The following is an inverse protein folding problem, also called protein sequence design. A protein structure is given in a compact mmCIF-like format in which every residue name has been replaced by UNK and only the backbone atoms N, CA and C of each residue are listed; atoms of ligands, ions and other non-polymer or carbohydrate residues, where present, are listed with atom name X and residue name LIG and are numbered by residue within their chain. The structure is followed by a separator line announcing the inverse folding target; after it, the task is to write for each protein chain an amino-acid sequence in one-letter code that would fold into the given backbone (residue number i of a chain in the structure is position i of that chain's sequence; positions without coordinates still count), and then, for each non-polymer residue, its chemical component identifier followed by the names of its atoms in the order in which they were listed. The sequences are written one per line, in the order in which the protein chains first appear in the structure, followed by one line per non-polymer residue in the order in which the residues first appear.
data_IF_565965138466
#
_entry.id   IF_565965138466
#
_cell.length_a   1.000
_cell.length_b   1.000
_cell.length_c   1.000
_cell.angle_alpha   90.00
_cell.angle_beta   90.00
_cell.angle_gamma   90.00
#
_symmetry.space_group_name_H-M   'P 1'
#
loop_
_entity.id
_entity.type
_entity.pdbx_description
1 polymer ?
#
# COMPACT_ATOMS: atom_id res chain seq x y z
N UNK A 1 41.61 7.41 19.53
CA UNK A 1 41.38 7.83 18.44
C UNK A 1 40.76 9.08 18.04
N UNK A 2 40.52 9.27 17.14
CA UNK A 2 39.81 10.91 16.61
C UNK A 2 38.34 10.67 16.73
N UNK A 3 38.27 12.16 17.59
CA UNK A 3 36.96 12.00 17.76
C UNK A 3 36.03 11.43 17.26
N UNK A 4 35.68 11.62 15.62
CA UNK A 4 35.05 10.91 14.37
C UNK A 4 34.48 9.62 14.56
N UNK A 5 35.79 8.51 14.69
CA UNK A 5 35.85 7.82 15.19
C UNK A 5 35.01 6.72 16.12
N UNK A 6 35.43 7.86 17.16
CA UNK A 6 34.92 7.35 18.81
C UNK A 6 33.11 7.74 18.77
N UNK A 7 32.33 8.77 18.07
CA UNK A 7 31.42 9.26 17.78
C UNK A 7 30.62 7.97 16.77
N UNK A 8 31.33 7.41 15.74
CA UNK A 8 31.01 6.64 14.74
C UNK A 8 30.70 4.25 15.59
N UNK A 9 31.63 4.61 16.49
CA UNK A 9 31.50 2.99 17.31
C UNK A 9 30.20 3.75 18.33
N UNK A 10 30.55 4.83 19.11
CA UNK A 10 28.76 4.71 20.09
C UNK A 10 28.00 4.57 19.10
N UNK A 11 27.86 5.26 18.16
CA UNK A 11 26.56 4.82 17.46
C UNK A 11 25.91 3.40 16.89
N UNK A 12 27.57 2.60 16.48
CA UNK A 12 27.12 1.63 16.25
C UNK A 12 27.14 0.39 17.47
N UNK A 13 27.31 1.08 18.56
CA UNK A 13 26.57 0.37 20.16
C UNK A 13 25.38 0.67 19.71
N UNK A 14 24.98 1.84 20.19
CA UNK A 14 23.43 2.45 19.92
C UNK A 14 22.40 1.37 19.03
N UNK A 15 22.79 1.22 18.05
CA UNK A 15 22.21 0.34 16.80
C UNK A 15 22.67 -1.55 17.18
N UNK A 16 23.46 -1.76 17.63
CA UNK A 16 23.30 -3.14 17.85
C UNK A 16 22.43 -3.56 19.29
N UNK A 17 22.59 -2.61 20.27
CA UNK A 17 21.28 -2.66 21.22
C UNK A 17 20.14 -2.40 20.84
N UNK A 18 19.48 -1.70 19.79
CA UNK A 18 18.42 -1.85 18.70
C UNK A 18 17.82 -3.17 18.47
N UNK A 19 19.07 -3.14 17.73
CA UNK A 19 18.63 -4.46 16.64
C UNK A 19 18.56 -5.42 17.62
N UNK A 20 19.23 -5.81 18.95
CA UNK A 20 18.94 -7.12 19.83
C UNK A 20 17.54 -6.67 20.69
N UNK A 21 17.24 -5.31 21.11
CA UNK A 21 16.03 -4.96 21.20
C UNK A 21 14.99 -5.84 20.20
N UNK A 22 15.25 -5.21 18.77
CA UNK A 22 14.05 -5.57 17.75
C UNK A 22 13.79 -7.15 17.45
N UNK A 23 15.21 -7.96 17.78
CA UNK A 23 15.07 -9.32 17.52
C UNK A 23 14.46 -10.20 18.35
N UNK A 24 14.52 -9.12 20.02
CA UNK A 24 13.85 -10.36 21.11
C UNK A 24 12.51 -10.51 20.52
N UNK A 25 12.14 -11.45 20.63
CA UNK A 25 10.31 -12.07 19.86
C UNK A 25 9.77 -12.01 21.40
N UNK A 26 10.17 -11.52 22.47
CA UNK A 26 9.57 -11.18 23.64
C UNK A 26 8.37 -10.04 23.55
N UNK A 27 8.95 -9.19 22.64
CA UNK A 27 7.66 -8.00 22.65
C UNK A 27 6.58 -7.95 22.03
N UNK A 28 5.45 -8.38 22.17
CA UNK A 28 4.24 -8.40 21.48
C UNK A 28 4.08 -7.76 20.16
N UNK A 29 3.72 -7.80 18.85
CA UNK A 29 3.38 -6.68 18.04
C UNK A 29 2.36 -5.60 18.17
N UNK A 30 1.72 -6.14 19.05
CA UNK A 30 1.02 -4.48 19.91
C UNK A 30 1.05 -3.47 20.54
N UNK A 31 2.07 -3.81 21.49
CA UNK A 31 3.13 -2.67 21.88
C UNK A 31 4.10 -1.97 21.03
N UNK A 32 4.43 -3.44 20.35
CA UNK A 32 5.13 -2.09 18.95
C UNK A 32 4.28 -1.19 18.17
N UNK A 33 2.73 -1.52 18.04
CA UNK A 33 1.58 -0.58 17.23
C UNK A 33 1.55 0.38 18.03
N UNK A 34 1.06 0.17 19.50
CA UNK A 34 1.05 1.39 20.25
C UNK A 34 2.19 2.59 20.30
N UNK A 35 3.54 1.76 20.47
CA UNK A 35 4.53 2.58 20.34
C UNK A 35 4.43 3.59 18.90
N UNK A 36 4.24 2.80 17.51
CA UNK A 36 4.19 3.18 16.56
C UNK A 36 3.19 4.27 16.06
N UNK A 37 1.96 4.03 16.68
CA UNK A 37 0.99 5.31 16.73
C UNK A 37 0.95 6.16 17.87
N UNK A 38 1.68 6.15 18.52
CA UNK A 38 1.77 7.63 19.32
C UNK A 38 2.44 8.92 18.96
N UNK A 39 2.16 9.53 19.77
CA UNK A 39 1.75 11.14 19.06
C UNK A 39 3.69 11.16 18.64
N UNK A 40 5.03 10.65 19.43
CA UNK A 40 6.18 10.81 19.39
C UNK A 40 6.77 10.10 18.15
N UNK A 41 5.78 9.02 17.91
CA UNK A 41 6.16 8.24 16.36
C UNK A 41 5.53 9.16 15.26
N UNK A 42 4.06 9.41 15.44
CA UNK A 42 3.84 10.42 14.24
C UNK A 42 4.74 11.23 14.03
N UNK A 43 5.19 12.01 14.94
CA UNK A 43 6.32 13.72 14.86
C UNK A 43 7.54 13.04 14.25
N UNK A 44 7.93 11.24 14.18
CA UNK A 44 9.36 11.08 13.71
C UNK A 44 8.56 10.39 12.22
N UNK A 45 7.41 9.99 12.21
CA UNK A 45 7.17 9.96 10.81
C UNK A 45 7.13 10.72 10.07
N UNK A 46 7.01 12.32 10.48
CA UNK A 46 6.47 13.21 9.38
C UNK A 46 7.62 13.65 8.73
N UNK A 47 8.92 13.25 9.44
CA UNK A 47 10.16 14.22 8.84
C UNK A 47 11.26 13.05 8.75
N UNK A 48 11.06 11.35 9.42
CA UNK A 48 11.78 10.18 9.26
C UNK A 48 12.35 10.25 7.95
N UNK A 49 12.19 10.09 6.92
CA UNK A 49 12.68 9.83 5.31
C UNK A 49 13.48 10.77 4.95
N UNK A 50 13.38 11.96 5.51
CA UNK A 50 14.37 13.04 5.38
C UNK A 50 15.88 12.74 5.97
N UNK A 51 15.38 12.73 7.42
CA UNK A 51 16.98 12.51 8.54
C UNK A 51 17.49 10.58 8.15
N UNK A 52 16.53 9.81 7.70
CA UNK A 52 17.23 8.58 7.76
C UNK A 52 18.39 8.55 6.69
N UNK A 53 17.33 9.53 5.28
CA UNK A 53 18.33 9.90 3.79
C UNK A 53 19.49 10.71 4.19
N UNK A 54 19.71 11.50 4.91
CA UNK A 54 20.73 12.73 5.88
C UNK A 54 22.00 11.14 6.42
N UNK A 55 21.36 10.88 7.36
CA UNK A 55 22.39 9.67 8.23
C UNK A 55 22.74 8.67 7.05
N UNK A 56 21.89 7.97 6.44
CA UNK A 56 22.35 7.23 5.76
C UNK A 56 23.81 7.82 3.86
N UNK A 57 23.43 8.88 3.90
CA UNK A 57 24.34 9.69 3.30
C UNK A 57 26.26 9.80 4.08
N UNK A 58 25.51 10.45 5.22
CA UNK A 58 26.61 10.98 6.63
C UNK A 58 27.74 9.44 6.28
N UNK A 59 26.70 8.09 6.42
CA UNK A 59 27.44 7.04 6.74
C UNK A 59 27.77 6.70 5.38
N UNK A 60 27.23 6.54 4.03
CA UNK A 60 28.18 6.49 3.20
C UNK A 60 29.77 6.98 2.81
N UNK A 61 29.79 7.97 3.00
CA UNK A 61 30.69 9.05 3.49
C UNK A 61 31.84 8.79 3.88
N UNK A 62 31.14 8.36 5.41
CA UNK A 62 32.53 7.71 6.35
C UNK A 62 32.78 6.04 6.13
N UNK A 63 32.15 5.53 5.22
CA UNK A 63 32.59 4.39 4.52
C UNK A 63 33.55 4.68 4.13
N UNK A 64 33.02 5.35 2.70
CA UNK A 64 33.80 5.88 1.44
C UNK A 64 35.73 6.22 2.01
N UNK A 65 35.51 7.30 3.05
CA UNK A 65 36.86 7.61 3.34
C UNK A 65 37.66 6.37 4.16
N UNK A 66 36.78 5.47 4.78
CA UNK A 66 37.09 4.38 5.13
C UNK A 66 37.84 3.16 4.36
N UNK A 67 37.14 3.05 3.39
CA UNK A 67 37.88 2.64 1.92
C UNK A 67 38.99 3.35 1.66
N UNK A 68 39.10 4.62 1.33
CA UNK A 68 39.87 5.28 1.24
C UNK A 68 41.76 5.28 2.00
N UNK A 69 41.31 5.30 3.49
CA UNK A 69 42.52 5.55 4.11
C UNK A 69 42.33 3.66 4.51
N UNK A 70 41.87 2.73 4.38
CA UNK A 70 42.23 1.30 4.14
C UNK A 70 43.03 1.22 2.85
N UNK A 71 42.24 1.36 2.04
CA UNK A 71 43.59 1.30 0.67
C UNK A 71 44.92 1.82 1.01
N UNK A 72 44.79 3.33 1.48
CA UNK A 72 46.43 4.14 1.34
C UNK A 72 47.36 3.39 2.21
N UNK A 73 46.69 3.00 3.36
CA UNK A 73 47.56 1.66 4.38
C UNK A 73 47.52 0.37 3.98
N UNK A 74 47.19 0.11 3.18
CA UNK A 74 47.19 -1.63 2.24
C UNK A 74 48.43 -1.46 1.73
N UNK A 75 48.88 -0.62 0.96
CA UNK A 75 49.93 -0.48 0.01
C UNK A 75 51.24 0.38 -0.04
N UNK A 76 51.46 0.36 1.44
CA UNK A 76 53.17 1.34 1.82
C UNK A 76 53.93 0.21 1.52
N UNK A 77 54.58 0.94 0.56
CA UNK A 77 55.84 0.44 0.25
C UNK A 77 57.07 0.18 0.59
N UNK A 78 57.32 -1.65 1.05
CA UNK A 78 58.48 -1.77 1.60
C UNK A 78 60.02 -1.09 1.66
N UNK A 79 60.28 -0.46 0.54
CA UNK A 79 61.16 0.63 0.12
C UNK A 79 61.18 1.75 1.49
N UNK A 80 60.44 2.28 1.93
CA UNK A 80 59.89 3.67 2.82
C UNK A 80 59.92 3.18 4.52
N UNK A 81 60.43 1.83 4.12
CA UNK A 81 59.95 1.00 5.99
C UNK A 81 61.48 0.99 6.36
N UNK A 82 62.78 1.53 5.94
CA UNK A 82 64.10 1.11 6.00
C UNK A 82 64.62 1.74 7.35
N UNK A 83 63.29 2.09 8.43
CA UNK A 83 63.82 1.91 9.81
C UNK A 83 62.86 1.22 11.01
N UNK A 84 63.36 0.78 11.74
CA UNK A 84 62.61 -0.49 12.12
C UNK A 84 61.06 0.15 13.13
N UNK A 85 61.54 1.50 13.17
CA UNK A 85 60.36 2.45 14.14
C UNK A 85 59.36 2.78 12.96
N UNK A 86 59.67 2.96 11.90
CA UNK A 86 59.01 3.36 10.69
C UNK A 86 58.15 2.24 10.40
N UNK A 87 58.49 1.28 10.52
CA UNK A 87 57.64 -0.21 10.19
C UNK A 87 57.09 -0.37 11.26
N UNK A 88 57.25 -0.52 12.30
CA UNK A 88 55.90 -0.44 14.10
C UNK A 88 55.17 0.67 13.70
N UNK A 89 55.29 2.15 13.19
CA UNK A 89 54.38 2.75 12.93
C UNK A 89 53.40 2.46 12.18
N UNK A 90 53.82 2.25 10.71
CA UNK A 90 52.86 1.54 9.38
C UNK A 90 52.12 0.76 9.97
N UNK A 91 52.24 -0.67 10.87
CA UNK A 91 51.76 -1.55 11.17
C UNK A 91 50.18 -0.67 11.61
N UNK A 92 50.96 0.07 13.01
CA UNK A 92 49.90 0.37 13.68
C UNK A 92 48.95 1.41 13.16
N UNK A 93 49.19 1.95 11.81
CA UNK A 93 48.23 2.97 11.08
C UNK A 93 47.40 1.78 10.17
N UNK A 94 48.15 0.60 9.44
CA UNK A 94 47.26 -0.36 9.47
C UNK A 94 46.19 -1.07 10.19
N UNK A 95 46.40 -1.04 10.90
CA UNK A 95 45.41 -2.04 12.08
C UNK A 95 44.19 -0.79 12.52
N UNK A 96 44.83 0.64 12.39
CA UNK A 96 44.24 1.37 12.63
C UNK A 96 42.69 2.00 11.67
N UNK A 97 43.33 1.73 10.28
CA UNK A 97 42.12 2.00 9.29
C UNK A 97 41.25 0.94 9.05
N UNK A 98 41.88 -0.60 9.04
CA UNK A 98 41.49 -1.98 9.33
C UNK A 98 40.28 -1.90 10.19
N UNK A 99 40.23 -1.68 11.56
CA UNK A 99 39.11 -1.38 12.46
C UNK A 99 38.36 -0.33 12.20
N UNK A 100 39.16 0.78 11.99
CA UNK A 100 37.46 1.68 11.55
C UNK A 100 36.63 1.51 10.05
N UNK A 101 37.21 1.23 9.22
CA UNK A 101 36.61 0.22 8.09
C UNK A 101 35.64 -0.45 8.82
N UNK A 102 35.85 -1.57 9.77
CA UNK A 102 34.82 -2.78 10.10
C UNK A 102 33.73 -1.60 10.60
N UNK A 103 34.15 -0.58 11.67
CA UNK A 103 33.15 -0.05 12.22
C UNK A 103 31.84 0.82 11.56
N UNK A 104 32.66 1.64 10.20
CA UNK A 104 32.03 2.32 9.79
C UNK A 104 31.00 1.32 8.57
N UNK A 105 31.88 0.23 8.19
CA UNK A 105 31.03 -0.72 7.34
C UNK A 105 29.71 -1.27 8.37
N UNK A 106 30.06 -1.71 9.23
CA UNK A 106 28.96 -2.08 10.14
C UNK A 106 27.69 -1.58 10.83
N UNK A 107 28.71 -0.22 10.97
CA UNK A 107 26.98 0.92 11.26
C UNK A 107 26.46 1.28 10.31
N UNK A 108 26.79 1.38 8.87
CA UNK A 108 25.94 1.49 7.54
C UNK A 108 25.21 0.62 7.53
N UNK A 109 25.33 -0.46 7.83
CA UNK A 109 25.03 -2.08 7.33
C UNK A 109 24.01 -2.11 8.59
N UNK A 110 23.80 -2.23 9.68
CA UNK A 110 23.29 -2.11 10.74
C UNK A 110 22.05 -0.74 10.63
N UNK A 111 22.58 -0.11 10.14
CA UNK A 111 21.48 0.86 9.86
C UNK A 111 20.41 0.56 8.73
N UNK A 112 20.66 -0.28 7.78
CA UNK A 112 19.75 -0.40 6.99
C UNK A 112 18.78 -1.61 7.28
N UNK A 113 19.15 -2.39 8.45
CA UNK A 113 19.00 -3.83 9.38
C UNK A 113 17.71 -3.31 9.91
N UNK A 114 17.96 -2.23 10.38
CA UNK A 114 17.09 -1.53 11.95
C UNK A 114 16.28 -0.88 10.42
N UNK A 115 16.19 -0.01 9.82
CA UNK A 115 15.23 0.32 8.76
C UNK A 115 14.30 -0.87 8.54
N UNK A 116 14.81 -1.80 7.98
CA UNK A 116 13.79 -2.95 7.50
C UNK A 116 13.33 -3.61 8.37
N UNK A 117 14.24 -3.83 9.62
CA UNK A 117 13.19 -4.44 10.89
C UNK A 117 11.91 -3.50 11.15
N UNK A 118 12.39 -2.50 11.15
CA UNK A 118 11.21 -0.94 11.84
C UNK A 118 9.90 -1.03 10.87
N UNK A 119 10.56 -1.56 9.46
CA UNK A 119 9.08 -1.13 8.40
C UNK A 119 8.53 -2.82 8.50
N UNK A 120 8.77 -3.91 9.14
CA UNK A 120 8.46 -5.10 8.53
C UNK A 120 7.72 -5.17 10.49
N UNK A 121 8.22 -4.91 11.60
CA UNK A 121 7.42 -4.95 12.41
C UNK A 121 6.29 -4.14 12.41
N UNK A 122 5.85 -2.87 11.70
CA UNK A 122 5.09 -1.68 11.78
C UNK A 122 3.89 -2.72 10.70
N UNK A 123 4.26 -3.04 9.83
CA UNK A 123 3.70 -3.67 8.45
C UNK A 123 2.65 -4.88 9.40
N UNK A 124 3.69 -5.60 10.14
CA UNK A 124 2.78 -6.55 10.98
C UNK A 124 1.84 -6.96 11.70
N UNK A 125 2.53 -5.63 12.84
CA UNK A 125 1.32 -4.84 13.60
C UNK A 125 -0.15 -4.58 13.15
N UNK A 126 0.22 -3.25 11.62
CA UNK A 126 -1.05 -3.34 11.19
C UNK A 126 -2.03 -4.80 10.75
N UNK A 127 -1.25 -5.69 10.41
CA UNK A 127 -1.87 -6.83 9.63
C UNK A 127 -2.41 -7.82 10.65
N UNK A 128 -1.79 -7.56 11.73
CA UNK A 128 -2.33 -8.71 13.13
C UNK A 128 -3.92 -7.36 13.76
N UNK A 129 -3.21 -6.40 13.99
CA UNK A 129 -4.60 -5.43 14.07
C UNK A 129 -5.97 -5.57 13.28
N UNK A 130 -5.33 -5.59 11.94
CA UNK A 130 -6.82 -5.85 11.10
C UNK A 130 -7.47 -7.22 10.91
N UNK A 131 -6.45 -8.31 11.48
CA UNK A 131 -6.97 -9.87 11.65
C UNK A 131 -7.92 -9.46 12.76
N UNK A 132 -7.11 -8.89 13.91
CA UNK A 132 -7.81 -9.02 14.96
C UNK A 132 -9.11 -8.00 15.11
N UNK A 133 -9.64 -7.12 13.70
CA UNK A 133 -10.82 -6.67 13.86
C UNK A 133 -11.64 -7.11 12.90
N UNK A 134 -11.26 -8.20 11.89
CA UNK A 134 -12.12 -9.21 11.18
C UNK A 134 -12.91 -10.22 11.78
N UNK A 135 -11.04 -10.92 12.55
CA UNK A 135 -11.87 -12.29 13.74
C UNK A 135 -13.21 -11.64 14.51
N UNK A 136 -13.34 -10.46 14.95
CA UNK A 136 -13.93 -9.76 16.02
C UNK A 136 -15.38 -9.21 14.93
N UNK A 137 -15.26 -8.91 13.49
CA UNK A 137 -16.70 -8.85 12.77
C UNK A 137 -17.21 -10.28 12.60
N UNK A 138 -16.64 -11.34 12.13
CA UNK A 138 -16.74 -12.56 11.97
C UNK A 138 -17.80 -13.23 13.14
N UNK A 139 -17.19 -13.12 14.50
CA UNK A 139 -17.50 -13.85 15.71
C UNK A 139 -18.96 -12.77 15.88
N UNK A 140 -18.92 -11.93 15.62
CA UNK A 140 -20.16 -10.83 15.37
C UNK A 140 -21.17 -11.39 14.67
N UNK A 141 -20.59 -11.02 13.71
CA UNK A 141 -21.93 -11.59 12.33
C UNK A 141 -22.34 -13.41 12.73
N UNK A 142 -21.77 -14.29 13.05
CA UNK A 142 -21.83 -15.25 13.35
C UNK A 142 -23.26 -15.36 14.62
N UNK A 143 -22.61 -14.85 15.75
CA UNK A 143 -23.59 -14.49 16.92
C UNK A 143 -24.66 -14.24 16.28
N UNK A 144 -24.55 -12.94 15.68
CA UNK A 144 -26.24 -12.69 15.16
C UNK A 144 -27.06 -12.89 14.32
N UNK A 145 -26.22 -14.47 13.53
CA UNK A 145 -26.71 -15.45 12.54
C UNK A 145 -27.49 -16.09 13.57
N UNK A 146 -26.79 -16.66 14.79
CA UNK A 146 -27.55 -17.67 15.15
C UNK A 146 -28.44 -17.19 16.49
N UNK A 147 -28.14 -15.80 16.78
CA UNK A 147 -29.60 -14.99 17.14
C UNK A 147 -30.85 -15.37 16.31
N UNK A 148 -30.51 -14.68 15.08
CA UNK A 148 -31.51 -14.99 14.22
C UNK A 148 -32.40 -16.13 14.04
N UNK A 149 -31.86 -17.42 13.75
CA UNK A 149 -31.92 -18.44 13.75
C UNK A 149 -32.27 -19.25 15.20
N UNK A 150 -32.68 -18.87 16.20
CA UNK A 150 -32.88 -19.15 17.32
C UNK A 150 -34.41 -18.33 17.74
N UNK A 151 -34.13 -16.81 16.67
CA UNK A 151 -35.69 -16.60 17.47
C UNK A 151 -35.26 -15.59 18.67
N UNK A 152 -34.35 -15.30 19.05
CA UNK A 152 -33.85 -15.04 20.23
C UNK A 152 -32.90 -13.75 20.33
N UNK A 153 -34.02 -12.62 20.77
CA UNK A 153 -33.70 -11.31 20.48
C UNK A 153 -32.65 -10.51 21.90
N UNK A 154 -32.69 -11.53 22.78
CA UNK A 154 -31.05 -11.29 23.75
C UNK A 154 -29.82 -11.42 23.15
N UNK A 155 -30.04 -12.45 22.08
CA UNK A 155 -28.50 -12.55 20.84
C UNK A 155 -27.97 -12.09 20.10
N UNK A 156 -29.06 -10.74 19.55
CA UNK A 156 -29.24 -10.01 18.69
C UNK A 156 -28.63 -8.66 19.05
N UNK A 157 -27.50 -8.39 19.05
CA UNK A 157 -26.80 -6.76 20.11
C UNK A 157 -26.34 -6.47 18.58
N UNK A 158 -27.24 -5.15 17.86
CA UNK A 158 -27.17 -4.37 17.12
C UNK A 158 -26.00 -3.44 16.86
N UNK A 159 -25.14 -3.83 18.00
CA UNK A 159 -23.91 -2.68 17.59
C UNK A 159 -22.76 -3.78 17.15
N UNK A 160 -23.06 -5.33 17.14
CA UNK A 160 -21.99 -6.17 16.29
C UNK A 160 -22.51 -6.16 14.65
N UNK A 161 -23.68 -5.58 14.27
CA UNK A 161 -23.68 -5.54 12.77
C UNK A 161 -22.36 -4.13 11.97
N UNK A 162 -21.78 -5.01 10.85
CA UNK A 162 -20.63 -3.81 10.84
C UNK A 162 -21.76 -3.30 9.82
N UNK A 163 -21.43 -2.10 10.15
CA UNK A 163 -22.14 -0.56 9.44
C UNK A 163 -20.89 -0.77 7.62
N UNK A 164 -21.14 -1.15 6.55
CA UNK A 164 -20.85 -0.88 5.12
C UNK A 164 -21.22 0.45 5.14
N UNK A 165 -19.55 1.11 4.80
CA UNK A 165 -20.42 2.70 4.29
C UNK A 165 -21.05 3.26 4.92
N UNK A 166 -21.28 4.25 6.16
CA UNK A 166 -21.04 5.34 6.33
C UNK A 166 -22.65 5.66 7.06
N UNK A 167 -23.34 4.27 6.90
CA UNK A 167 -24.81 4.45 7.47
C UNK A 167 -24.69 3.83 8.80
N UNK A 168 -24.83 4.14 9.97
CA UNK A 168 -25.34 3.86 11.23
C UNK A 168 -26.34 2.00 10.66
N UNK A 169 -26.00 1.57 11.92
CA UNK A 169 -26.90 0.00 12.11
C UNK A 169 -28.42 0.55 12.67
N UNK A 170 -29.45 0.50 11.36
CA UNK A 170 -31.18 0.93 11.67
C UNK A 170 -31.46 -0.62 12.27
N UNK A 171 -32.09 -0.59 13.39
CA UNK A 171 -33.13 -1.94 13.66
C UNK A 171 -34.16 -1.65 13.14
N UNK A 172 -34.44 -2.41 11.95
CA UNK A 172 -35.96 -2.10 11.24
C UNK A 172 -36.35 -3.20 11.50
N UNK A 173 -37.78 -3.36 12.17
CA UNK A 173 -38.62 -4.94 12.21
C UNK A 173 -38.96 -5.46 11.65
N UNK A 174 -39.04 -6.61 11.69
CA UNK A 174 -38.68 -7.77 10.21
C UNK A 174 -39.95 -7.48 9.48
N UNK A 175 -41.08 -6.98 10.17
CA UNK A 175 -42.17 -7.21 9.25
C UNK A 175 -41.77 -5.27 8.14
N UNK A 176 -41.33 -4.40 8.71
CA UNK A 176 -40.80 -3.94 8.06
C UNK A 176 -39.49 -3.66 6.85
N UNK A 177 -38.89 -4.15 6.91
CA UNK A 177 -37.94 -4.72 6.15
C UNK A 177 -38.78 -6.17 5.25
N UNK A 178 -39.44 -7.05 5.43
CA UNK A 178 -40.15 -7.85 4.75
C UNK A 178 -40.96 -6.79 3.55
N UNK A 179 -42.23 -5.61 4.40
CA UNK A 179 -42.98 -5.01 3.24
C UNK A 179 -41.56 -3.74 2.70
N UNK A 180 -40.49 -3.67 2.84
CA UNK A 180 -39.83 -2.68 2.20
C UNK A 180 -38.86 -3.67 0.74
N UNK A 181 -38.50 -5.07 1.26
CA UNK A 181 -38.22 -6.13 0.16
C UNK A 181 -39.45 -6.56 -0.65
N UNK A 182 -40.58 -6.40 -0.46
CA UNK A 182 -41.82 -6.16 -1.19
C UNK A 182 -42.24 -5.47 -2.20
N UNK A 183 -41.86 -3.56 -1.95
CA UNK A 183 -41.71 -2.65 -2.61
C UNK A 183 -40.42 -2.77 -3.55
N UNK A 184 -39.30 -2.73 -2.94
CA UNK A 184 -38.22 -2.84 -3.76
C UNK A 184 -38.16 -4.17 -5.19
N UNK A 185 -39.13 -4.88 -4.46
CA UNK A 185 -39.48 -6.24 -5.43
C UNK A 185 -40.38 -5.71 -6.71
N UNK A 186 -41.94 -4.97 -6.07
CA UNK A 186 -42.23 -4.52 -7.25
C UNK A 186 -41.68 -3.04 -7.99
N UNK A 187 -40.46 -2.50 -7.61
CA UNK A 187 -39.81 -2.07 -8.67
C UNK A 187 -39.30 -2.21 -9.03
N UNK A 188 -38.56 -3.04 -8.52
CA UNK A 188 -37.33 -4.11 -9.95
C UNK A 188 -38.83 -4.72 -10.96
N UNK A 189 -39.79 -5.10 -11.05
CA UNK A 189 -40.51 -5.83 -11.65
C UNK A 189 -41.39 -4.70 -12.53
N UNK A 190 -41.48 -3.35 -11.89
CA UNK A 190 -41.54 -2.37 -12.94
C UNK A 190 -40.82 -1.79 -14.07
N UNK A 191 -39.74 -1.85 -13.20
CA UNK A 191 -38.55 -1.29 -14.39
C UNK A 191 -37.74 -2.46 -14.92
N UNK A 192 -38.30 -3.86 -15.13
CA UNK A 192 -38.01 -4.67 -16.18
C UNK A 192 -39.07 -4.64 -17.19
N UNK A 193 -40.45 -4.40 -17.08
CA UNK A 193 -41.85 -4.14 -17.80
C UNK A 193 -40.98 -2.43 -18.61
N UNK A 194 -41.18 -1.55 -18.01
CA UNK A 194 -40.02 -0.66 -18.38
C UNK A 194 -39.56 -0.90 -19.88
N UNK A 195 -38.23 -1.66 -19.37
CA UNK A 195 -37.04 -1.81 -19.90
C UNK A 195 -37.54 -2.77 -21.13
N UNK A 196 -38.63 -3.74 -21.12
CA UNK A 196 -39.26 -4.69 -22.04
C UNK A 196 -39.63 -3.74 -23.15
N UNK A 197 -40.75 -2.81 -22.56
CA UNK A 197 -41.60 -1.71 -23.17
C UNK A 197 -40.20 -1.17 -24.28
N UNK A 198 -39.57 -0.25 -23.87
CA UNK A 198 -38.57 0.63 -24.20
C UNK A 198 -37.51 -0.99 -25.25
N UNK A 199 -37.52 -2.01 -25.34
CA UNK A 199 -36.88 -3.05 -26.33
C UNK A 199 -38.02 -2.66 -27.28
N UNK A 200 -38.97 -3.21 -27.13
CA UNK A 200 -40.15 -3.25 -28.47
C UNK A 200 -40.23 -2.17 -29.24
N UNK A 201 -40.15 -0.51 -28.16
CA UNK A 201 -40.21 0.77 -29.04
C UNK A 201 -38.78 0.93 -30.05
N UNK A 202 -38.02 0.42 -29.23
CA UNK A 202 -36.43 0.30 -29.96
C UNK A 202 -36.39 -0.48 -31.20
N UNK A 203 -37.03 -1.77 -31.18
CA UNK A 203 -37.34 -2.56 -32.04
C UNK A 203 -38.21 -2.40 -33.35
N UNK A 204 -39.20 -1.74 -33.04
CA UNK A 204 -39.72 -0.58 -33.80
C UNK A 204 -40.04 0.23 -34.63
N UNK A 205 -39.05 0.99 -33.53
CA UNK A 205 -38.10 2.47 -34.57
C UNK A 205 -37.18 1.95 -35.60
N UNK A 206 -36.47 1.05 -35.18
CA UNK A 206 -35.38 -0.17 -36.45
C UNK A 206 -36.08 -0.16 -37.64
N UNK A 207 -37.18 -1.21 -37.36
CA UNK A 207 -38.10 -1.35 -38.77
C UNK A 207 -38.61 0.13 -39.24
N UNK A 208 -38.99 1.03 -38.61
CA UNK A 208 -39.61 2.44 -39.66
C UNK A 208 -38.43 2.87 -39.99
N UNK A 209 -36.80 2.60 -39.62
CA UNK A 209 -36.04 3.35 -40.04
C UNK A 209 -35.36 2.72 -41.46
N UNK A 210 -35.76 1.28 -41.27
CA UNK A 210 -35.21 0.12 -42.69
C UNK A 210 -36.74 0.72 -43.61
N UNK A 211 -37.97 0.77 -43.20
CA UNK A 211 -39.06 1.24 -43.86
C UNK A 211 -38.44 2.52 -44.64
N UNK A 212 -37.95 3.50 -44.15
CA UNK A 212 -38.11 4.91 -44.94
C UNK A 212 -36.48 4.80 -45.37
N UNK A 213 -35.87 4.34 -45.46
CA UNK A 213 -34.37 3.93 -46.17
C UNK A 213 -34.77 3.06 -47.58
N UNK A 214 -35.58 2.44 -47.64
CA UNK A 214 -36.18 1.56 -48.79
C UNK A 214 -36.84 3.02 -49.35
N UNK A 215 -38.17 3.24 -49.00
CA UNK A 215 -38.85 4.06 -49.57
C UNK A 215 -38.05 5.46 -49.86
N UNK A 216 -36.79 5.81 -48.84
CA UNK A 216 -36.18 6.93 -50.21
C UNK A 216 -35.14 6.55 -51.10
N UNK A 217 -34.80 4.95 -50.93
CA UNK A 217 -33.93 4.67 -52.51
C UNK A 217 -34.82 4.41 -53.28
N UNK A 218 -36.40 4.15 -53.20
CA UNK A 218 -37.34 4.27 -54.81
C UNK A 218 -37.21 5.48 -54.92
N UNK A 219 -37.62 6.70 -53.49
CA UNK A 219 -37.61 7.69 -54.11
C UNK A 219 -36.36 8.74 -55.22
N UNK A 220 -35.18 8.19 -54.76
CA UNK A 220 -33.59 8.49 -55.77
C UNK A 220 -34.24 7.35 -57.20
N UNK A 221 -34.37 6.25 -57.23
CA UNK A 221 -34.74 5.69 -58.67
C UNK A 221 -35.95 6.01 -59.46
N UNK A 222 -36.88 6.59 -58.40
CA UNK A 222 -37.85 7.51 -59.61
C UNK A 222 -37.60 8.75 -59.83
N UNK A 223 -36.26 9.43 -59.19
CA UNK A 223 -35.79 11.44 -59.31
C UNK A 223 -34.80 10.70 -60.19
N UNK A 224 -33.75 9.51 -60.36
CA UNK A 224 -32.69 9.31 -61.31
C UNK A 224 -33.65 9.02 -62.96
N UNK A 225 -34.79 8.01 -62.33
CA UNK A 225 -35.66 7.63 -63.87
C UNK A 225 -36.85 8.92 -64.48
N UNK A 226 -37.05 10.39 -64.02
CA UNK A 226 -37.45 11.30 -64.07
C UNK A 226 -36.35 12.47 -64.86
N UNK A 227 -35.54 12.75 -63.98
CA UNK A 227 -34.17 13.16 -64.46
C UNK A 227 -33.72 12.62 -66.03
N UNK A 228 -33.43 11.05 -65.85
CA UNK A 228 -33.08 10.83 -67.31
C UNK A 228 -33.80 10.81 -68.45
N UNK A 229 -35.52 10.88 -68.31
CA UNK A 229 -36.81 11.25 -69.03
C UNK A 229 -36.46 12.65 -70.07
N UNK A 230 -36.44 13.61 -68.87
CA UNK A 230 -36.13 15.45 -69.17
C UNK A 230 -35.03 15.64 -70.15
N UNK A 231 -33.98 14.53 -70.19
CA UNK A 231 -32.64 14.62 -71.19
C UNK A 231 -33.30 13.75 -72.51
N UNK A 232 -33.95 13.04 -72.92
CA UNK A 232 -35.04 12.22 -74.04
C UNK A 232 -35.80 13.37 -74.70
N UNK A 233 -36.53 14.73 -74.17
CA UNK A 233 -37.32 15.46 -74.70
C UNK A 233 -37.07 16.44 -75.72
N UNK A 234 -35.62 16.74 -75.37
CA UNK A 234 -35.00 18.06 -76.18
C UNK A 234 -34.12 17.67 -77.05
N UNK A 235 -34.17 16.28 -78.35
CA UNK A 235 -33.58 16.36 -79.58
C UNK A 235 -34.14 15.89 -80.51
#
# INVERSE_FOLDING_TARGET
MSIQWTFLATFLYCELIIVIILLLPFIRPTIWEKFFKSRLAKAFTAGAKYYFNFIICVFTLLFLDAIRELRKYANVDEKDLSMPQAETQAHMKQFRSQRNFYIAGFALFLWFVIKRLINLLASCAREMAAAAEAHKQAEGAKRHLEGVMANDPTKIDPREIIASHGNPPRYVDSKEHDAEIIEYKKELTKAKEDIDTLRDEYDNSVKRYHELEEDNRRLQIQLAMLSGDESSKDK
#
